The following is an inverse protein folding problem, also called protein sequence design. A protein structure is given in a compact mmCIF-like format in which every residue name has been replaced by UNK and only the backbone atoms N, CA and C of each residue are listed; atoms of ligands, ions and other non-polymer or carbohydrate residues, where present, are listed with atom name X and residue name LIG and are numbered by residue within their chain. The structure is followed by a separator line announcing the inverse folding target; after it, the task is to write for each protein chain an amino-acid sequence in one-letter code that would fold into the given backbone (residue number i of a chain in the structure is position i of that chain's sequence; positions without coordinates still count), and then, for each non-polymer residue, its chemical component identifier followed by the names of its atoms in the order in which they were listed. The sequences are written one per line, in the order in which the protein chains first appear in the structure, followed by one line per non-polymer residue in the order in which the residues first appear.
data_IF_176977173038
#
_entry.id   IF_176977173038
#
_cell.length_a   1.000
_cell.length_b   1.000
_cell.length_c   1.000
_cell.angle_alpha   90.00
_cell.angle_beta   90.00
_cell.angle_gamma   90.00
#
_symmetry.space_group_name_H-M   'P 1'
#
loop_
_entity.id
_entity.type
_entity.pdbx_description
1 polymer ?
#
# COMPACT_ATOMS: atom_id res chain seq x y z
N UNK A 1 -8.37 -0.49 -20.81
CA UNK A 1 -7.68 0.00 -20.52
C UNK A 1 -7.31 -1.01 -19.27
N UNK A 2 -7.61 -0.99 -18.17
CA UNK A 2 -7.05 -1.79 -16.98
C UNK A 2 -7.79 -3.01 -16.93
N UNK A 3 -9.71 -3.23 -17.41
CA UNK A 3 -10.00 -4.46 -17.27
C UNK A 3 -9.15 -5.58 -18.52
N UNK A 4 -8.53 -4.80 -19.79
CA UNK A 4 -8.07 -5.45 -20.75
C UNK A 4 -6.41 -6.03 -20.27
N UNK A 5 -5.51 -5.29 -19.58
CA UNK A 5 -4.30 -5.82 -18.53
C UNK A 5 -5.01 -6.77 -18.08
N UNK A 6 -5.64 -6.67 -16.84
CA UNK A 6 -6.44 -7.96 -15.90
C UNK A 6 -6.49 -9.17 -16.78
N UNK A 7 -7.10 -9.12 -17.85
CA UNK A 7 -7.21 -10.26 -18.70
C UNK A 7 -6.62 -10.92 -19.23
N UNK A 8 -5.23 -10.22 -20.01
CA UNK A 8 -4.19 -10.58 -20.55
C UNK A 8 -3.25 -11.60 -18.75
N UNK A 9 -3.31 -10.34 -17.71
CA UNK A 9 -2.72 -11.14 -16.66
C UNK A 9 -3.23 -12.12 -16.42
N UNK A 10 -4.71 -12.49 -16.44
CA UNK A 10 -5.02 -14.14 -15.64
C UNK A 10 -5.19 -14.71 -16.86
N UNK A 11 -5.07 -14.46 -18.24
CA UNK A 11 -4.71 -15.85 -18.60
C UNK A 11 -3.48 -15.99 -19.71
N UNK A 12 -2.23 -15.60 -18.95
CA UNK A 12 -1.04 -15.59 -18.41
C UNK A 12 -0.13 -16.41 -18.24
N UNK A 13 0.65 -17.43 -18.64
CA UNK A 13 1.24 -18.71 -17.66
C UNK A 13 1.84 -17.89 -16.54
N UNK A 14 2.36 -16.81 -16.20
CA UNK A 14 2.37 -16.43 -15.36
C UNK A 14 1.82 -16.20 -14.08
N UNK A 15 0.87 -15.81 -14.08
CA UNK A 15 -0.92 -15.93 -13.56
C UNK A 15 -0.97 -17.09 -12.15
N UNK A 16 -0.92 -18.12 -12.79
CA UNK A 16 -0.62 -19.79 -11.73
C UNK A 16 1.08 -19.74 -10.77
N UNK A 17 1.57 -19.38 -11.28
CA UNK A 17 3.21 -19.32 -10.28
C UNK A 17 2.78 -18.31 -9.76
N UNK A 18 2.13 -16.85 -10.18
CA UNK A 18 2.48 -15.52 -9.03
C UNK A 18 1.34 -16.04 -7.87
N UNK A 19 0.27 -16.56 -8.19
CA UNK A 19 -0.82 -16.92 -7.23
C UNK A 19 -0.42 -17.87 -6.06
N UNK A 20 0.47 -19.00 -6.29
CA UNK A 20 0.60 -20.21 -6.13
C UNK A 20 2.09 -19.37 -5.12
N UNK A 21 2.59 -18.60 -5.34
CA UNK A 21 3.75 -18.00 -4.78
C UNK A 21 3.51 -17.13 -3.60
N UNK A 22 1.50 -16.30 -3.81
CA UNK A 22 1.20 -15.22 -3.09
C UNK A 22 0.87 -16.06 -1.96
N UNK A 23 -0.03 -17.61 -1.84
CA UNK A 23 -0.50 -18.30 -1.19
C UNK A 23 0.53 -18.67 0.11
N UNK A 24 1.54 -19.13 -0.41
CA UNK A 24 2.63 -19.87 0.03
C UNK A 24 3.13 -19.01 0.86
N UNK A 25 3.54 -17.43 0.49
CA UNK A 25 4.00 -16.15 1.16
C UNK A 25 3.25 -15.84 2.38
N UNK A 26 1.27 -16.09 2.54
CA UNK A 26 0.58 -15.49 2.90
C UNK A 26 0.49 -16.51 3.85
N UNK A 27 0.56 -17.89 3.63
CA UNK A 27 1.15 -19.18 4.80
C UNK A 27 1.93 -19.09 5.53
N UNK A 28 2.86 -17.93 5.40
CA UNK A 28 4.56 -18.59 6.17
C UNK A 28 5.46 -19.25 5.58
N UNK A 29 4.68 -20.00 4.63
CA UNK A 29 5.88 -21.07 3.85
C UNK A 29 6.62 -21.00 3.03
N UNK A 30 6.71 -19.61 2.73
CA UNK A 30 7.84 -18.68 1.45
C UNK A 30 8.21 -17.44 2.71
N UNK A 31 8.91 -17.19 2.73
CA UNK A 31 10.01 -16.08 2.98
C UNK A 31 9.72 -15.02 1.83
N UNK A 32 9.66 -13.71 1.65
CA UNK A 32 9.48 -12.96 1.15
C UNK A 32 11.08 -12.52 0.39
N UNK A 33 11.42 -13.24 -0.28
CA UNK A 33 13.04 -13.38 -0.92
C UNK A 33 13.24 -12.56 -2.38
N UNK A 34 12.14 -12.18 -3.07
CA UNK A 34 11.69 -12.04 -4.65
C UNK A 34 12.74 -10.60 -4.65
N UNK A 35 13.87 -10.51 -5.60
CA UNK A 35 15.13 -9.80 -5.69
C UNK A 35 14.24 -8.50 -6.35
N UNK A 36 14.56 -7.89 -6.33
CA UNK A 36 14.51 -6.18 -7.18
C UNK A 36 13.35 -6.15 -8.26
N UNK A 37 14.51 -7.37 -9.52
CA UNK A 37 13.99 -7.86 -10.63
C UNK A 37 12.76 -8.49 -10.54
N UNK A 38 11.80 -8.92 -9.75
CA UNK A 38 10.70 -9.91 -9.60
C UNK A 38 9.74 -8.95 -8.93
N UNK A 39 10.14 -7.38 -9.21
CA UNK A 39 9.40 -6.49 -8.25
C UNK A 39 8.24 -6.01 -9.42
N UNK A 40 6.90 -7.16 -10.27
CA UNK A 40 6.42 -6.61 -11.41
C UNK A 40 5.18 -5.33 -10.60
N UNK A 41 4.64 -4.21 -12.22
CA UNK A 41 3.84 -3.54 -12.14
C UNK A 41 2.54 -3.64 -11.73
N UNK A 42 2.53 -5.37 -12.00
CA UNK A 42 0.97 -5.84 -11.29
C UNK A 42 1.22 -6.22 -10.52
N UNK A 43 0.55 -6.04 -9.58
CA UNK A 43 0.88 -7.00 -7.28
C UNK A 43 -0.19 -7.96 -7.19
N UNK A 44 0.40 -8.85 -7.31
CA UNK A 44 -0.69 -10.30 -7.66
C UNK A 44 -1.61 -10.13 -6.50
N UNK A 45 -1.24 -9.86 -5.25
CA UNK A 45 -2.04 -9.55 -4.01
C UNK A 45 -3.32 -9.19 -4.35
N UNK A 46 -3.56 -7.92 -5.32
CA UNK A 46 -4.63 -7.18 -5.51
C UNK A 46 -5.76 -8.23 -5.94
N UNK A 47 -5.25 -9.62 -6.30
CA UNK A 47 -6.74 -10.08 -6.77
C UNK A 47 -7.60 -11.03 -5.45
N UNK A 48 -6.75 -10.83 -4.14
CA UNK A 48 -7.72 -10.87 -3.39
C UNK A 48 -8.89 -10.42 -3.02
N UNK A 49 -8.74 -9.29 -4.03
CA UNK A 49 -10.13 -8.07 -3.52
C UNK A 49 -11.15 -8.30 -4.88
N UNK A 50 -11.07 -9.62 -5.55
CA UNK A 50 -11.99 -10.15 -6.49
C UNK A 50 -12.27 -11.67 -5.14
N UNK A 51 -11.49 -12.39 -4.51
CA UNK A 51 -12.12 -12.90 -3.55
C UNK A 51 -12.99 -12.74 -2.67
N UNK A 52 -12.50 -11.27 -1.93
CA UNK A 52 -13.18 -10.89 -0.93
C UNK A 52 -14.59 -10.37 -1.89
N UNK A 53 -14.36 -9.91 -2.84
CA UNK A 53 -16.15 -9.76 -3.50
C UNK A 53 -17.10 -10.71 -3.30
N UNK A 54 -16.18 -11.86 -3.88
CA UNK A 54 -17.27 -13.53 -3.85
C UNK A 54 -17.64 -13.71 -2.57
N UNK A 55 -16.81 -13.81 -1.66
CA UNK A 55 -16.99 -13.87 0.23
C UNK A 55 -17.90 -13.24 0.39
N UNK A 56 -18.19 -11.55 0.30
CA UNK A 56 -19.21 -11.13 0.21
C UNK A 56 -20.54 -11.38 -0.23
N UNK A 57 -20.53 -11.82 -1.56
CA UNK A 57 -21.82 -12.31 -2.19
C UNK A 57 -22.26 -13.69 -1.58
N UNK A 58 -20.76 -14.63 -1.02
CA UNK A 58 -21.93 -16.25 -0.38
C UNK A 58 -22.00 -15.77 1.21
N UNK A 59 -22.18 -14.49 1.93
CA UNK A 59 -22.49 -14.08 3.39
C UNK A 59 -23.15 -13.01 3.84
N UNK A 60 -23.64 -12.46 2.68
CA UNK A 60 -25.00 -10.77 2.52
C UNK A 60 -25.41 -11.07 4.26
N UNK A 61 -25.68 -12.26 4.10
CA UNK A 61 -26.82 -12.31 5.31
C UNK A 61 -25.29 -12.00 6.53
N UNK A 62 -24.93 -12.38 7.01
CA UNK A 62 -23.56 -11.87 8.17
C UNK A 62 -22.92 -10.73 8.05
N UNK A 63 -23.36 -9.92 7.21
CA UNK A 63 -23.14 -8.10 6.74
C UNK A 63 -24.76 -7.45 6.89
N UNK A 64 -25.59 -7.91 7.46
CA UNK A 64 -26.95 -6.68 7.28
C UNK A 64 -26.58 -5.14 7.78
N UNK A 65 -25.94 -5.34 8.66
CA UNK A 65 -25.60 -3.62 8.94
C UNK A 65 -24.36 -2.90 8.44
N UNK A 66 -24.25 -3.33 7.02
CA UNK A 66 -23.52 -2.40 6.59
C UNK A 66 -23.88 -2.88 4.82
N UNK A 67 -23.73 -1.98 4.30
CA UNK A 67 -23.56 -1.60 2.61
C UNK A 67 -22.76 -2.88 1.86
N UNK A 68 -23.34 -3.76 1.44
CA UNK A 68 -22.41 -5.04 0.95
C UNK A 68 -22.35 -4.53 -0.62
N UNK A 69 -23.11 -3.87 -1.37
CA UNK A 69 -22.94 -3.74 -2.09
C UNK A 69 -22.27 -2.21 -2.43
N UNK A 70 -21.83 -1.41 -1.31
CA UNK A 70 -20.94 -0.09 -1.35
C UNK A 70 -19.73 -0.96 -1.09
N UNK A 71 -19.30 -1.92 -0.17
CA UNK A 71 -18.02 -2.87 0.31
C UNK A 71 -17.14 -3.14 -1.34
N UNK A 72 -18.47 -4.07 -1.80
CA UNK A 72 -18.18 -4.79 -3.50
C UNK A 72 -17.38 -3.81 -4.13
N UNK A 73 -18.33 -2.72 -4.28
CA UNK A 73 -17.70 -1.31 -5.12
C UNK A 73 -16.17 -0.92 -4.56
N UNK A 74 -16.05 -0.59 -3.23
CA UNK A 74 -14.93 0.23 -2.78
C UNK A 74 -13.23 -1.20 -3.40
N UNK A 75 -14.01 -2.52 -2.54
CA UNK A 75 -13.02 -3.51 -3.33
C UNK A 75 -12.67 -3.60 -5.26
N UNK A 76 -13.72 -3.42 -5.63
CA UNK A 76 -14.00 -2.95 -7.01
C UNK A 76 -12.41 -1.91 -7.75
N UNK A 77 -13.04 -0.74 -6.88
CA UNK A 77 -12.66 0.64 -7.62
C UNK A 77 -10.81 0.29 -6.73
N UNK A 78 -10.61 -0.53 -5.69
CA UNK A 78 -9.02 -0.44 -4.84
C UNK A 78 -8.39 -1.59 -5.98
N UNK A 79 -9.04 -2.45 -7.11
CA UNK A 79 -8.83 -3.39 -7.92
C UNK A 79 -7.91 -2.88 -9.28
N UNK A 80 -8.82 -1.80 -9.15
CA UNK A 80 -8.98 -0.85 -10.94
C UNK A 80 -7.85 0.02 -10.47
N UNK A 81 -7.84 0.74 -9.73
CA UNK A 81 -7.28 1.87 -9.30
C UNK A 81 -5.62 0.94 -8.96
N UNK A 82 -5.25 0.26 -8.65
CA UNK A 82 -4.00 -0.37 -8.60
C UNK A 82 -3.28 -1.23 -9.49
N UNK A 83 -4.38 -1.38 -10.33
CA UNK A 83 -4.02 -2.12 -12.00
C UNK A 83 -4.23 -0.27 -13.27
N UNK A 84 -4.33 0.61 -12.95
CA UNK A 84 -4.51 1.78 -13.53
C UNK A 84 -4.17 3.26 -12.61
N UNK A 85 -3.05 3.82 -12.41
CA UNK A 85 -3.00 4.49 -11.34
C UNK A 85 -3.64 5.69 -11.76
N UNK A 86 -3.73 6.02 -13.46
CA UNK A 86 -4.20 7.29 -13.39
C UNK A 86 -5.76 7.20 -13.00
N UNK A 87 -6.88 5.91 -12.95
CA UNK A 87 -7.76 6.15 -11.87
C UNK A 87 -7.76 6.79 -10.61
N UNK A 88 -6.29 6.89 -10.18
CA UNK A 88 -6.78 7.11 -8.73
C UNK A 88 -7.46 8.66 -8.46
N UNK A 89 -7.26 9.24 -9.02
CA UNK A 89 -7.84 10.70 -8.57
C UNK A 89 -9.65 10.99 -8.67
N UNK A 90 -9.62 10.14 -9.34
CA UNK A 90 -11.36 10.22 -9.41
C UNK A 90 -12.24 9.20 -8.77
N UNK A 91 -10.97 8.32 -8.13
CA UNK A 91 -11.53 6.99 -6.91
C UNK A 91 -11.82 7.94 -5.87
N UNK A 92 -10.62 8.57 -5.47
CA UNK A 92 -10.20 9.42 -3.95
C UNK A 92 -11.51 10.21 -4.39
N UNK A 93 -11.80 11.17 -5.19
CA UNK A 93 -12.98 11.99 -5.51
C UNK A 93 -13.91 11.31 -5.04
N UNK A 94 -14.43 10.26 -5.33
CA UNK A 94 -15.38 9.33 -5.08
C UNK A 94 -16.00 9.01 -3.73
N UNK A 95 -15.09 8.90 -3.14
CA UNK A 95 -15.11 8.21 -1.90
C UNK A 95 -15.69 8.98 -0.99
N UNK A 96 -17.08 8.11 -0.21
CA UNK A 96 -18.29 8.84 0.38
C UNK A 96 -17.53 9.44 1.56
N UNK A 97 -17.69 10.43 2.24
CA UNK A 97 -17.57 10.94 3.65
C UNK A 97 -18.08 10.36 4.53
N UNK A 98 -17.81 9.69 5.66
CA UNK A 98 -17.48 9.40 6.83
C UNK A 98 -18.45 7.87 6.65
N UNK A 99 -18.10 7.20 5.69
CA UNK A 99 -18.96 6.55 5.38
C UNK A 99 -17.45 5.04 5.56
N UNK A 100 -18.05 4.41 6.34
CA UNK A 100 -17.45 2.93 6.85
C UNK A 100 -16.77 2.20 5.57
N UNK A 101 -17.82 2.04 4.70
CA UNK A 101 -18.06 0.67 3.59
C UNK A 101 -17.36 1.71 2.38
N UNK A 102 -17.36 3.12 2.27
CA UNK A 102 -16.59 3.75 1.33
C UNK A 102 -14.91 3.63 1.53
N UNK A 103 -14.28 3.07 0.59
CA UNK A 103 -12.47 3.26 1.32
C UNK A 103 -12.36 3.33 -0.18
N UNK A 104 -10.42 3.08 -0.05
CA UNK A 104 -9.69 2.41 -1.27
C UNK A 104 -8.78 1.53 -0.61
N UNK A 105 -8.26 0.61 -0.60
CA UNK A 105 -7.08 -0.47 -0.28
C UNK A 105 -5.96 -0.57 -1.57
N UNK A 106 -5.38 0.10 -1.39
CA UNK A 106 -3.61 0.14 -2.45
C UNK A 106 -2.73 -0.56 -1.64
N UNK A 107 -2.03 -1.51 -2.62
CA UNK A 107 -0.53 -2.22 -2.22
C UNK A 107 0.55 -1.18 -3.02
N UNK A 108 1.09 -0.51 -1.51
CA UNK A 108 1.93 0.33 -2.63
C UNK A 108 3.32 -0.22 -2.59
N UNK A 109 4.25 -0.08 -3.33
CA UNK A 109 5.31 -0.09 -3.37
C UNK A 109 6.63 0.95 -2.67
N UNK A 110 7.17 1.21 -1.80
CA UNK A 110 7.79 1.59 -1.37
C UNK A 110 9.78 1.74 -1.15
N UNK A 111 10.25 2.68 -1.65
CA UNK A 111 11.24 2.67 -2.11
C UNK A 111 12.49 3.68 -0.81
N UNK A 112 13.17 3.35 0.12
CA UNK A 112 14.14 3.85 0.94
C UNK A 112 15.42 3.45 0.80
N UNK A 113 16.43 4.04 1.53
CA UNK A 113 17.35 4.24 1.33
C UNK A 113 18.01 3.34 2.89
N UNK A 114 18.80 2.10 2.84
CA UNK A 114 19.38 2.42 4.31
C UNK A 114 21.07 2.74 4.41
N UNK A 115 21.21 2.71 5.86
CA UNK A 115 22.73 3.14 6.49
C UNK A 115 23.66 2.83 5.71
N UNK A 116 23.73 2.20 4.84
CA UNK A 116 24.52 1.40 4.13
C UNK A 116 24.50 1.61 2.18
N UNK A 117 24.27 2.99 2.54
CA UNK A 117 23.53 3.49 0.85
C UNK A 117 22.94 2.44 0.08
N UNK A 118 21.74 1.40 0.22
CA UNK A 118 21.74 0.55 -0.41
C UNK A 118 20.45 1.09 -0.64
N UNK A 119 19.53 1.23 -1.49
CA UNK A 119 18.19 0.63 -2.31
C UNK A 119 17.63 -0.43 -1.24
N UNK A 120 16.83 0.03 -0.67
CA UNK A 120 15.48 -0.83 -0.08
C UNK A 120 14.04 -0.67 -0.44
N UNK A 121 13.49 -2.07 -0.74
CA UNK A 121 11.89 -1.67 -1.68
C UNK A 121 10.98 -2.82 -0.85
N UNK A 122 10.17 -2.09 -0.46
CA UNK A 122 9.44 -2.85 0.38
C UNK A 122 7.78 -2.70 0.26
N UNK A 123 6.77 -3.64 0.49
CA UNK A 123 5.55 -3.71 0.07
C UNK A 123 4.54 -2.86 1.43
N UNK A 124 3.66 -1.97 1.56
CA UNK A 124 2.65 -1.90 2.08
C UNK A 124 1.64 -1.66 1.81
N UNK A 125 0.39 -1.90 2.72
CA UNK A 125 -1.27 -1.61 2.80
C UNK A 125 -1.17 0.12 3.07
N UNK A 126 -1.88 0.30 2.12
CA UNK A 126 -2.80 1.68 2.29
C UNK A 126 -4.26 1.18 2.23
N UNK A 127 -4.76 2.09 3.13
CA UNK A 127 -6.88 2.34 3.30
C UNK A 127 -6.76 4.05 3.24
N UNK A 128 -7.41 4.30 1.99
CA UNK A 128 -7.83 5.67 2.16
C UNK A 128 -9.62 5.43 2.32
N UNK A 129 -9.52 6.57 3.66
CA UNK A 129 -10.87 7.00 3.36
C UNK A 129 -11.18 8.35 3.71
N UNK A 130 -12.95 8.38 3.59
CA UNK A 130 -13.18 10.38 3.91
C UNK A 130 -13.82 10.18 5.08
N UNK A 131 -13.20 12.15 5.33
CA UNK A 131 -14.01 12.69 6.11
C UNK A 131 -14.30 13.91 5.36
N UNK A 132 -14.79 14.48 6.07
CA UNK A 132 -15.95 16.07 5.74
C UNK A 132 -14.80 16.69 4.93
N UNK A 133 -13.51 17.10 5.70
CA UNK A 133 -12.45 17.63 5.15
C UNK A 133 -11.12 17.25 5.11
N UNK A 134 -10.86 16.14 5.35
CA UNK A 134 -9.97 15.19 4.93
C UNK A 134 -10.00 14.14 4.21
N UNK A 135 -8.97 13.67 4.35
CA UNK A 135 -8.98 11.82 3.42
C UNK A 135 -8.11 11.41 4.74
N UNK A 136 -8.38 10.30 5.31
CA UNK A 136 -7.64 9.70 6.33
C UNK A 136 -6.94 8.51 5.21
N UNK A 137 -5.85 7.92 5.68
CA UNK A 137 -4.91 7.57 5.65
C UNK A 137 -4.36 6.64 6.43
N UNK A 138 -4.46 5.19 6.13
CA UNK A 138 -3.43 4.12 6.97
C UNK A 138 -2.68 3.51 6.23
N UNK A 139 -1.40 3.65 6.58
CA UNK A 139 -0.29 2.47 6.20
C UNK A 139 0.08 1.53 6.83
N UNK A 140 -0.21 -0.02 6.41
CA UNK A 140 0.00 -1.06 7.31
C UNK A 140 1.17 -1.58 6.75
N UNK A 141 2.09 -1.58 7.71
CA UNK A 141 3.86 -2.59 7.12
C UNK A 141 4.04 -3.64 7.77
N UNK A 142 4.52 -4.25 7.06
CA UNK A 142 4.46 -6.00 7.42
C UNK A 142 6.11 -6.10 7.84
N UNK A 143 7.11 -5.21 7.56
CA UNK A 143 8.69 -5.07 7.62
C UNK A 143 9.16 -5.07 9.01
N UNK A 144 8.50 -5.15 10.46
CA UNK A 144 9.24 -5.22 11.18
C UNK A 144 10.32 -4.16 11.77
N UNK A 145 10.26 -3.46 10.97
CA UNK A 145 11.29 -2.24 11.10
C UNK A 145 10.44 -0.77 11.46
N UNK A 146 10.34 -0.42 12.60
CA UNK A 146 9.84 1.21 12.95
C UNK A 146 10.62 1.94 12.29
N UNK A 147 10.15 2.98 11.89
CA UNK A 147 10.45 3.98 11.28
C UNK A 147 10.57 4.68 11.74
N UNK A 148 11.52 5.39 12.79
CA UNK A 148 11.36 6.49 13.77
C UNK A 148 11.05 7.89 13.64
N UNK A 149 10.76 8.21 12.05
CA UNK A 149 10.37 9.31 11.53
C UNK A 149 8.79 9.12 11.05
N UNK A 150 8.44 8.42 11.07
CA UNK A 150 6.75 7.90 11.02
C UNK A 150 6.19 8.68 12.34
N UNK A 151 4.22 9.06 11.91
CA UNK A 151 3.52 9.14 13.03
C UNK A 151 3.84 7.98 13.67
N UNK A 152 4.49 7.55 15.06
CA UNK A 152 3.89 6.59 15.36
C UNK A 152 2.28 6.54 16.67
N UNK A 153 1.30 5.76 16.53
CA UNK A 153 0.06 6.47 16.87
C UNK A 153 -0.22 5.19 17.54
N UNK A 154 0.50 4.06 17.89
CA UNK A 154 0.22 3.41 18.99
C UNK A 154 1.41 2.74 19.75
N UNK A 155 1.19 2.44 21.15
CA UNK A 155 2.25 1.98 22.04
C UNK A 155 1.98 0.20 21.57
N UNK A 156 3.53 -0.09 21.81
CA UNK A 156 3.60 -1.63 21.42
C UNK A 156 2.45 -2.17 22.59
N UNK A 157 1.44 -2.76 21.87
CA UNK A 157 0.74 -3.78 23.23
C UNK A 157 1.58 -5.03 23.27
N UNK A 158 2.55 -4.86 24.30
CA UNK A 158 3.23 -5.95 25.05
C UNK A 158 2.40 -7.24 25.36
N UNK A 159 2.46 -8.18 24.20
CA UNK A 159 1.86 -9.43 24.81
C UNK A 159 2.74 -9.90 26.23
N UNK A 160 1.80 -10.59 26.86
CA UNK A 160 2.32 -10.51 28.59
C UNK A 160 3.27 -11.86 28.77
N UNK A 161 3.61 -12.20 27.54
CA UNK A 161 4.74 -14.13 27.77
C UNK A 161 5.72 -13.36 26.66
N UNK A 162 6.84 -13.14 27.46
CA UNK A 162 8.02 -13.33 26.56
C UNK A 162 8.52 -14.10 25.58
N UNK A 163 7.71 -14.79 25.25
CA UNK A 163 7.87 -16.06 24.30
C UNK A 163 7.34 -16.03 23.32
N UNK A 164 6.08 -15.09 23.16
CA UNK A 164 5.66 -14.55 21.89
C UNK A 164 6.00 -13.49 21.35
N UNK A 165 6.62 -12.75 21.87
CA UNK A 165 7.64 -11.60 21.05
C UNK A 165 7.80 -11.36 19.78
N UNK A 166 8.20 -12.40 19.69
CA UNK A 166 8.73 -12.93 17.85
C UNK A 166 7.29 -12.81 16.91
N UNK A 167 6.09 -12.71 17.57
CA UNK A 167 5.19 -13.50 16.38
C UNK A 167 4.04 -12.00 15.92
N UNK A 168 4.53 -11.31 14.93
CA UNK A 168 3.63 -10.59 13.93
C UNK A 168 3.84 -8.93 14.55
N UNK A 169 4.57 -8.38 14.38
CA UNK A 169 4.30 -6.92 14.49
C UNK A 169 4.01 -6.20 13.38
N UNK A 170 2.73 -6.35 12.53
CA UNK A 170 2.34 -5.21 11.79
C UNK A 170 1.96 -3.41 12.54
N UNK A 171 3.04 -2.72 11.30
CA UNK A 171 3.33 -1.33 11.92
C UNK A 171 1.88 -0.51 11.59
N UNK A 172 1.13 0.19 12.35
CA UNK A 172 0.41 1.11 11.21
C UNK A 172 0.76 2.65 11.53
N UNK A 173 0.54 3.40 10.60
CA UNK A 173 1.05 4.82 10.16
C UNK A 173 -0.49 5.59 9.98
N UNK A 174 -0.56 6.30 10.61
CA UNK A 174 -2.39 7.60 10.40
C UNK A 174 -1.68 8.58 9.86
N UNK A 175 -2.44 9.09 8.91
CA UNK A 175 -2.21 10.56 8.38
C UNK A 175 -3.42 11.46 8.09
N UNK A 176 -3.93 12.28 8.21
CA UNK A 176 -4.87 13.01 8.19
C UNK A 176 -4.72 13.93 7.15
N UNK A 177 -5.09 14.37 5.75
CA UNK A 177 -4.59 15.47 4.74
C UNK A 177 -5.71 15.88 4.41
N UNK A 178 -5.65 16.99 4.61
CA UNK A 178 -6.53 18.23 3.83
C UNK A 178 -7.14 17.59 2.54
N UNK A 179 -8.25 17.72 2.25
CA UNK A 179 -9.21 17.69 0.98
C UNK A 179 -8.59 18.44 0.05
N UNK A 180 -7.74 19.98 0.43
CA UNK A 180 -7.25 20.89 -0.75
C UNK A 180 -6.09 19.77 -1.32
N UNK A 181 -5.54 19.22 -0.63
CA UNK A 181 -3.89 18.33 -1.02
C UNK A 181 -4.39 17.52 -1.73
N UNK A 182 -5.36 16.88 -2.17
CA UNK A 182 -5.59 15.30 -2.90
C UNK A 182 -5.08 15.22 -3.56
N UNK A 183 -5.05 16.24 -4.64
CA UNK A 183 -4.27 15.71 -6.18
C UNK A 183 -2.22 15.89 -5.47
N UNK A 184 -1.62 16.02 -4.80
CA UNK A 184 -0.72 16.06 -4.53
C UNK A 184 -0.66 14.84 -3.70
N UNK A 185 -1.50 14.08 -3.41
CA UNK A 185 -1.40 12.81 -2.12
C UNK A 185 -1.73 11.98 -3.91
N UNK A 186 -2.53 11.93 -4.68
CA UNK A 186 -2.93 11.28 -5.46
C UNK A 186 -1.66 10.98 -6.39
N UNK A 187 -0.55 12.17 -6.44
CA UNK A 187 0.38 11.91 -7.14
C UNK A 187 1.77 11.05 -6.20
N UNK A 188 1.33 11.33 -5.10
CA UNK A 188 2.59 10.33 -3.93
C UNK A 188 2.08 8.98 -4.23
N UNK A 189 0.37 8.97 -4.09
CA UNK A 189 0.13 7.37 -3.91
C UNK A 189 0.24 6.65 -5.56
N UNK A 190 0.37 7.42 -6.21
CA UNK A 190 0.63 6.69 -8.02
C UNK A 190 2.03 6.22 -8.05
N UNK A 191 2.88 7.02 -7.43
CA UNK A 191 4.11 6.67 -7.60
C UNK A 191 4.51 4.77 -7.00
N UNK A 192 3.76 4.78 -5.61
CA UNK A 192 3.94 3.89 -5.01
C UNK A 192 3.58 2.45 -5.90
N UNK A 193 1.81 3.06 -6.86
CA UNK A 193 1.37 1.77 -7.54
C UNK A 193 2.23 1.64 -9.35
N UNK A 194 3.31 2.30 -9.20
CA UNK A 194 3.70 2.88 -10.56
C UNK A 194 4.78 1.41 -10.52
N UNK A 195 5.95 1.53 -12.20
CA UNK A 195 6.74 0.98 -12.37
C UNK A 195 7.98 1.16 -11.18
N UNK A 196 8.82 0.00 -10.78
CA UNK A 196 9.66 0.56 -9.70
C UNK A 196 11.04 1.25 -10.43
N UNK A 197 10.91 1.40 -11.86
CA UNK A 197 12.00 2.24 -12.44
C UNK A 197 11.42 4.05 -11.99
N UNK A 198 10.16 3.73 -12.54
CA UNK A 198 9.53 5.43 -11.95
C UNK A 198 9.84 6.40 -10.58
N UNK A 199 9.61 5.00 -10.30
CA UNK A 199 9.95 5.41 -8.30
C UNK A 199 11.60 5.86 -8.08
N UNK A 200 12.54 5.22 -8.66
CA UNK A 200 13.94 5.03 -8.68
C UNK A 200 14.21 6.63 -9.39
N UNK A 201 13.65 6.78 -10.38
CA UNK A 201 14.21 8.09 -11.28
C UNK A 201 13.63 9.26 -10.30
N UNK A 202 12.63 9.06 -10.17
CA UNK A 202 11.94 10.53 -9.18
C UNK A 202 12.69 10.97 -7.80
N UNK A 203 12.81 9.67 -6.86
CA UNK A 203 13.55 9.43 -6.05
C UNK A 203 15.55 9.70 -6.15
N UNK A 204 15.82 9.60 -7.34
CA UNK A 204 17.18 10.05 -7.77
C UNK A 204 16.92 11.63 -7.97
N UNK A 205 15.86 11.65 -8.81
CA UNK A 205 15.93 13.39 -8.50
C UNK A 205 15.71 14.12 -7.53
N UNK A 206 15.08 13.71 -6.54
CA UNK A 206 14.85 14.68 -5.55
C UNK A 206 16.06 13.73 -4.16
N UNK A 207 17.03 13.07 -4.65
CA UNK A 207 18.15 13.24 -3.72
C UNK A 207 19.32 14.09 -3.92
N UNK A 208 19.08 14.27 -5.55
CA UNK A 208 20.20 15.23 -6.27
C UNK A 208 19.97 16.65 -5.92
N UNK A 209 18.61 16.98 -5.82
CA UNK A 209 18.21 18.10 -5.09
C UNK A 209 18.57 18.20 -3.77
N UNK A 210 17.98 17.55 -2.63
CA UNK A 210 18.94 17.55 -0.96
C UNK A 210 19.75 17.35 -1.01
N UNK A 211 20.84 16.89 -1.70
CA UNK A 211 22.35 17.01 -1.62
C UNK A 211 23.32 17.92 -1.76
N UNK A 212 22.38 19.30 -2.31
CA UNK A 212 22.62 20.78 -2.65
C UNK A 212 22.16 21.36 -2.24
N UNK A 213 21.96 22.37 -1.12
CA UNK A 213 22.92 22.22 -0.22
C UNK A 213 22.75 22.39 1.77
N UNK A 214 23.25 21.05 2.09
CA UNK A 214 23.54 20.80 3.64
C UNK A 214 23.98 19.61 3.96
N UNK A 215 25.62 20.70 3.48
CA UNK A 215 26.88 20.39 4.56
C UNK A 215 26.44 20.34 5.66
N UNK A 216 26.44 19.62 6.35
CA UNK A 216 26.92 19.54 8.14
C UNK A 216 25.25 19.50 9.10
N UNK A 217 25.08 18.65 9.39
CA UNK A 217 24.48 17.99 10.91
C UNK A 217 23.67 16.69 10.66
N UNK A 218 24.46 15.88 11.38
CA UNK A 218 23.52 14.73 11.90
C UNK A 218 22.57 13.50 10.83
N UNK A 219 24.14 12.32 11.11
CA UNK A 219 24.05 10.90 10.60
C UNK A 219 22.93 10.23 11.57
N UNK A 220 21.61 10.63 10.46
CA UNK A 220 20.99 10.00 11.03
C UNK A 220 19.46 10.21 9.74
N UNK A 221 20.15 10.04 8.12
CA UNK A 221 19.46 9.90 7.16
C UNK A 221 18.84 8.66 6.55
N UNK A 222 16.97 8.54 7.69
CA UNK A 222 16.15 7.39 7.11
C UNK A 222 14.92 8.92 7.17
N UNK A 223 15.39 9.13 5.78
CA UNK A 223 14.54 9.90 5.06
C UNK A 223 13.47 8.74 3.82
N UNK A 224 12.70 8.85 4.02
CA UNK A 224 11.55 8.32 3.49
C UNK A 224 10.68 8.92 2.63
N UNK A 225 10.80 8.63 0.95
CA UNK A 225 10.24 9.08 -0.14
C UNK A 225 8.52 9.58 -0.36
N UNK A 226 8.12 8.89 0.44
CA UNK A 226 6.59 9.02 0.16
C UNK A 226 5.52 9.86 1.04
N UNK A 227 6.30 10.07 2.31
CA UNK A 227 4.99 10.94 3.03
C UNK A 227 5.79 11.71 4.78
N UNK A 228 6.84 12.94 3.60
CA UNK A 228 7.45 13.83 4.34
C UNK A 228 6.18 14.92 4.47
#
# INVERSE_FOLDING_TARGET
MAITKRTEFLNSEQYGTSLIQLFVQLLNLMENNSPLSEYHFYKPNIELFSLYQDYLTLNEAKYQASDVSMLKRSLENSLYASIEPNLLEIEIHELKPNKKESFLVLPLTVIFYDCSDNWLVHEVGCILRRAEDFIYLEIIDTSHLPIPTRKQPLPEIMAPDTHFRHKKTIVNYFYSVPIENKTKLTKLLTLGLTKIENQFSEALFLKKIWIMPSLKRNKDYRKIFLLN
#
